data_IF_831008451091
#
_entry.id   IF_831008451091
#
_cell.length_a   1.000
_cell.length_b   1.000
_cell.length_c   1.000
_cell.angle_alpha   90.00
_cell.angle_beta   90.00
_cell.angle_gamma   90.00
#
_symmetry.space_group_name_H-M   'P 1'
#
loop_
_entity.id
_entity.type
_entity.pdbx_description
1 polymer ?
#
# COMPACT_ATOMS: atom_id res chain seq x y z
N UNK A 1 -33.06 -17.55 13.49
CA UNK A 1 -32.24 -18.74 13.84
C UNK A 1 -31.54 -17.84 14.08
N UNK A 2 -30.72 -17.57 15.01
CA UNK A 2 -29.86 -16.42 15.28
C UNK A 2 -28.32 -16.77 15.32
N UNK A 3 -27.26 -16.77 14.67
CA UNK A 3 -26.11 -17.32 14.53
C UNK A 3 -25.21 -17.05 16.01
N UNK A 4 -24.13 -17.98 16.39
CA UNK A 4 -23.51 -18.59 17.41
C UNK A 4 -22.92 -17.11 18.19
N UNK A 5 -22.65 -16.31 19.34
CA UNK A 5 -22.16 -15.97 19.85
C UNK A 5 -20.09 -15.46 20.25
N UNK A 6 -19.91 -17.03 19.26
CA UNK A 6 -18.34 -17.05 19.43
C UNK A 6 -17.51 -16.42 18.78
N UNK A 7 -18.45 -16.33 17.20
CA UNK A 7 -18.64 -16.00 15.77
C UNK A 7 -18.41 -14.68 15.99
N UNK A 8 -19.27 -13.66 16.28
CA UNK A 8 -19.50 -11.80 16.63
C UNK A 8 -17.91 -11.79 17.69
N UNK A 9 -17.71 -12.62 17.84
CA UNK A 9 -16.49 -12.25 19.15
C UNK A 9 -14.95 -12.22 17.90
N UNK A 10 -14.80 -13.03 17.05
CA UNK A 10 -13.86 -13.55 16.03
C UNK A 10 -13.63 -11.82 15.15
N UNK A 11 -15.20 -11.85 14.18
CA UNK A 11 -15.56 -10.72 13.63
C UNK A 11 -15.14 -9.16 14.32
N UNK A 12 -15.49 -9.16 15.54
CA UNK A 12 -14.56 -7.83 16.25
C UNK A 12 -13.28 -7.62 16.58
N UNK A 13 -12.55 -9.00 16.74
CA UNK A 13 -11.26 -8.79 17.47
C UNK A 13 -10.05 -8.87 15.87
N UNK A 14 -11.01 -9.13 14.54
CA UNK A 14 -10.14 -9.01 13.34
C UNK A 14 -10.64 -7.91 12.65
N UNK A 15 -11.69 -6.90 13.11
CA UNK A 15 -11.83 -5.77 12.03
C UNK A 15 -12.06 -4.24 13.04
N UNK A 16 -10.71 -4.62 14.18
CA UNK A 16 -10.21 -2.99 14.49
C UNK A 16 -9.72 -2.40 13.24
N UNK A 17 -10.62 -1.12 13.18
CA UNK A 17 -10.08 -0.08 12.23
C UNK A 17 -8.55 0.01 11.88
N UNK A 18 -7.90 0.12 13.08
CA UNK A 18 -6.37 0.19 13.32
C UNK A 18 -5.67 -1.13 12.02
N UNK A 19 -6.09 -2.09 12.95
CA UNK A 19 -5.53 -3.29 11.80
C UNK A 19 -6.26 -3.57 10.62
N UNK A 20 -7.36 -3.31 10.17
CA UNK A 20 -7.63 -3.09 8.85
C UNK A 20 -6.91 -2.13 7.68
N UNK A 21 -6.11 -0.50 8.73
CA UNK A 21 -5.13 -0.05 7.96
C UNK A 21 -4.29 -0.54 7.75
N UNK A 22 -3.58 -1.01 9.07
CA UNK A 22 -1.98 -1.61 8.99
C UNK A 22 -2.16 -3.17 7.59
N UNK A 23 -2.91 -3.71 7.63
CA UNK A 23 -3.41 -4.46 7.05
C UNK A 23 -3.73 -4.38 5.27
N UNK A 24 -4.12 -3.44 5.36
CA UNK A 24 -4.51 -2.92 3.53
C UNK A 24 -3.13 -2.15 3.12
N UNK A 25 -2.01 -1.23 4.17
CA UNK A 25 -0.95 -0.98 3.76
C UNK A 25 -0.13 -2.12 3.22
N UNK A 26 0.29 -3.01 4.38
CA UNK A 26 1.25 -4.02 4.30
C UNK A 26 0.34 -4.60 2.83
N UNK A 27 -0.26 -5.36 2.35
CA UNK A 27 -0.47 -5.61 1.56
C UNK A 27 -0.18 -5.13 -0.21
N UNK A 28 -0.77 -3.59 -0.13
CA UNK A 28 -0.52 -3.09 -0.94
C UNK A 28 1.14 -2.59 -1.25
N UNK A 29 1.89 -2.55 -0.20
CA UNK A 29 3.05 -2.54 -0.33
C UNK A 29 4.12 -3.67 -0.30
N UNK A 30 3.68 -4.70 -0.64
CA UNK A 30 4.09 -6.18 -1.22
C UNK A 30 3.39 -6.17 -2.07
N UNK A 31 2.14 -6.01 -2.48
CA UNK A 31 1.67 -6.00 -3.84
C UNK A 31 2.36 -5.02 -5.00
N UNK A 32 2.84 -3.70 -4.00
CA UNK A 32 3.85 -2.89 -5.14
C UNK A 32 5.25 -3.31 -5.47
N UNK A 33 5.56 -3.48 -4.19
CA UNK A 33 7.17 -4.43 -4.52
C UNK A 33 7.22 -5.48 -5.49
N UNK A 34 6.38 -6.49 -5.47
CA UNK A 34 6.54 -7.42 -6.84
C UNK A 34 5.95 -6.94 -7.86
N UNK A 35 5.15 -6.00 -8.14
CA UNK A 35 4.94 -5.36 -9.21
C UNK A 35 6.25 -4.83 -9.96
N UNK A 36 6.74 -4.05 -9.43
CA UNK A 36 8.08 -2.88 -9.02
C UNK A 36 9.62 -4.31 -9.52
N UNK A 37 9.36 -5.40 -8.91
CA UNK A 37 10.26 -6.19 -9.44
C UNK A 37 10.05 -6.56 -11.05
N UNK A 38 9.19 -6.62 -11.42
CA UNK A 38 9.23 -6.63 -12.98
C UNK A 38 9.58 -6.64 -13.89
N UNK A 39 10.31 -6.95 -14.95
CA UNK A 39 11.23 -6.41 -15.86
C UNK A 39 10.32 -5.30 -16.47
N UNK A 40 8.72 -5.18 -16.92
CA UNK A 40 8.50 -3.90 -17.75
C UNK A 40 8.63 -2.93 -16.76
N UNK A 41 8.60 -2.82 -15.39
CA UNK A 41 8.55 -1.73 -14.71
C UNK A 41 9.75 -0.75 -14.77
N UNK A 42 10.97 -1.36 -15.04
CA UNK A 42 12.41 -1.15 -14.98
C UNK A 42 12.74 -0.80 -16.33
N UNK A 43 13.81 0.39 -16.29
CA UNK A 43 14.17 0.59 -18.10
C UNK A 43 15.62 -0.23 -17.97
N UNK A 44 16.27 -1.13 -17.14
CA UNK A 44 17.50 -1.99 -16.96
C UNK A 44 16.81 -3.08 -16.57
N UNK A 45 15.71 -3.19 -16.67
CA UNK A 45 15.41 -4.72 -16.16
C UNK A 45 15.35 -5.51 -14.77
N UNK A 46 15.91 -4.51 -14.03
CA UNK A 46 16.59 -5.22 -12.43
C UNK A 46 16.71 -3.78 -11.54
N UNK A 47 15.89 -4.67 -10.56
CA UNK A 47 15.60 -3.34 -8.91
C UNK A 47 16.22 -4.46 -8.13
N UNK A 48 16.85 -3.82 -6.91
CA UNK A 48 17.06 -4.71 -6.05
C UNK A 48 15.81 -5.24 -5.18
N UNK A 49 15.33 -5.95 -4.62
CA UNK A 49 14.20 -6.07 -3.60
C UNK A 49 14.36 -5.01 -1.91
N UNK A 50 15.25 -4.78 -1.63
CA UNK A 50 15.45 -3.49 -1.03
C UNK A 50 14.89 -1.95 -1.40
N UNK A 51 15.48 -1.80 -2.75
CA UNK A 51 14.93 -0.58 -2.84
C UNK A 51 13.82 -0.72 -3.84
N UNK A 52 12.90 -2.14 -4.05
CA UNK A 52 11.44 -1.80 -4.68
C UNK A 52 10.27 -1.95 -3.40
N UNK A 53 11.01 -2.62 -2.23
CA UNK A 53 10.49 -2.21 -0.97
C UNK A 53 10.30 -0.76 -0.69
N UNK A 54 11.81 -0.02 -0.61
CA UNK A 54 11.37 1.22 0.05
C UNK A 54 10.14 2.06 -1.37
N UNK A 55 10.95 1.70 -2.13
CA UNK A 55 10.09 2.79 -3.15
C UNK A 55 8.46 2.35 -2.80
N UNK A 56 7.83 1.08 -3.13
CA UNK A 56 6.70 0.89 -2.74
C UNK A 56 6.12 1.34 -1.28
N UNK A 57 6.96 1.41 -0.48
CA UNK A 57 6.92 1.64 0.50
C UNK A 57 6.53 3.36 1.02
N UNK A 58 7.19 4.10 -0.02
CA UNK A 58 7.68 5.58 0.22
C UNK A 58 6.75 6.09 -0.65
N UNK A 59 5.93 5.38 -1.75
CA UNK A 59 4.80 5.21 -2.48
C UNK A 59 3.40 5.28 -1.72
N UNK A 60 3.55 4.46 -1.33
CA UNK A 60 2.06 4.01 -0.43
C UNK A 60 2.10 4.85 1.07
N UNK A 61 2.64 5.21 1.55
CA UNK A 61 2.31 6.35 2.88
C UNK A 61 2.76 7.66 2.03
N UNK A 62 3.20 7.71 1.04
CA UNK A 62 3.10 9.58 0.28
C UNK A 62 4.33 10.47 1.25
N UNK A 63 5.14 9.67 1.31
CA UNK A 63 6.52 10.17 1.74
C UNK A 63 7.69 11.19 0.96
N UNK A 64 7.61 10.44 -0.54
CA UNK A 64 8.15 11.29 -1.32
C UNK A 64 9.72 10.87 -1.45
N UNK A 65 10.29 10.06 -0.36
CA UNK A 65 11.55 10.10 -0.62
C UNK A 65 11.61 8.37 -1.89
N UNK A 66 12.77 8.69 -2.55
CA UNK A 66 13.42 8.21 -3.20
C UNK A 66 14.79 7.52 -3.28
N UNK A 67 15.31 6.06 -3.70
CA UNK A 67 16.65 5.39 -3.58
C UNK A 67 16.98 5.64 -4.90
N UNK A 68 15.98 5.47 -6.24
CA UNK A 68 16.60 5.34 -7.38
C UNK A 68 15.60 6.82 -8.42
N UNK A 69 16.14 7.35 -9.06
CA UNK A 69 15.71 8.43 -9.75
C UNK A 69 14.41 7.66 -10.61
N UNK A 70 13.47 8.46 -9.97
CA UNK A 70 11.72 8.00 -10.70
C UNK A 70 11.60 8.04 -12.14
N UNK A 71 12.13 9.73 -12.74
CA UNK A 71 11.84 9.22 -13.93
C UNK A 71 13.03 8.56 -14.80
N UNK A 72 14.02 8.40 -14.79
CA UNK A 72 14.92 7.93 -15.58
C UNK A 72 15.02 6.60 -15.31
N UNK A 73 14.72 5.91 -14.22
CA UNK A 73 15.17 4.14 -13.68
C UNK A 73 13.61 3.79 -13.91
N UNK A 74 12.97 4.10 -13.83
CA UNK A 74 10.93 2.94 -14.11
C UNK A 74 11.01 3.57 -15.52
N UNK A 75 9.99 2.22 -16.11
CA UNK A 75 9.62 2.92 -17.54
C UNK A 75 7.94 3.56 -17.06
N UNK A 76 7.60 3.73 -17.96
CA UNK A 76 6.04 4.67 -17.84
C UNK A 76 4.86 3.16 -17.15
N UNK A 77 5.05 2.13 -17.64
CA UNK A 77 4.41 1.24 -17.14
C UNK A 77 4.89 1.11 -15.15
N UNK A 78 6.05 1.62 -14.87
CA UNK A 78 6.94 1.57 -13.72
C UNK A 78 6.17 2.46 -12.86
N UNK A 79 6.41 3.77 -13.48
CA UNK A 79 5.86 4.54 -13.10
C UNK A 79 4.27 4.86 -12.58
N UNK A 80 3.63 4.24 -13.69
CA UNK A 80 2.15 4.47 -13.49
C UNK A 80 1.63 3.30 -12.23
N UNK A 81 2.42 2.45 -11.87
CA UNK A 81 2.41 1.77 -11.02
C UNK A 81 2.61 2.05 -9.23
N UNK A 82 4.18 3.42 -9.77
CA UNK A 82 4.23 4.06 -8.77
C UNK A 82 2.93 5.35 -7.97
N UNK A 83 2.26 5.80 -8.74
CA UNK A 83 1.57 6.77 -9.43
C UNK A 83 0.25 5.92 -8.75
N UNK A 84 -0.40 5.12 -8.78
CA UNK A 84 -1.38 4.14 -8.15
C UNK A 84 -1.01 3.79 -6.72
N UNK A 85 -0.02 3.36 -6.33
CA UNK A 85 0.36 3.35 -4.95
C UNK A 85 0.47 4.61 -4.26
N UNK A 86 0.75 5.98 -4.80
CA UNK A 86 0.81 7.01 -4.24
C UNK A 86 -1.01 7.27 -3.85
N UNK A 87 -1.59 7.02 -5.26
CA UNK A 87 -3.08 7.59 -5.03
C UNK A 87 -3.84 6.50 -4.30
N UNK A 88 -3.55 5.38 -4.06
CA UNK A 88 -4.14 4.37 -3.34
C UNK A 88 -3.67 5.09 -1.59
N UNK A 89 -2.61 4.88 -1.30
CA UNK A 89 -2.09 5.29 0.38
C UNK A 89 -2.53 6.67 0.52
N UNK A 90 -2.43 7.72 -0.39
CA UNK A 90 -3.23 9.07 -0.21
C UNK A 90 -4.54 8.94 0.32
N UNK A 91 -5.72 7.94 -0.67
CA UNK A 91 -6.82 8.20 -0.22
C UNK A 91 -7.48 7.03 0.98
N UNK A 92 -6.61 5.93 1.20
CA UNK A 92 -6.79 5.41 2.94
C UNK A 92 -6.12 6.05 3.95
N UNK A 93 -5.10 7.21 3.85
CA UNK A 93 -5.31 7.82 5.03
C UNK A 93 -6.72 8.67 5.23
N UNK A 94 -6.74 9.85 4.27
CA UNK A 94 -7.93 10.05 3.71
C UNK A 94 -9.47 9.76 4.30
N UNK A 95 -9.52 8.21 4.28
CA UNK A 95 -10.93 8.26 4.68
C UNK A 95 -11.25 7.57 5.76
N UNK A 96 -9.89 7.00 6.83
CA UNK A 96 -9.52 6.58 8.24
C UNK A 96 -9.92 8.44 9.17
N UNK A 97 -9.13 9.39 8.70
CA UNK A 97 -9.04 10.69 9.17
C UNK A 97 -10.73 10.95 9.19
N UNK A 98 -11.59 10.90 8.18
CA UNK A 98 -13.23 11.02 8.07
C UNK A 98 -14.02 10.00 9.07
N UNK A 99 -13.32 8.71 9.10
CA UNK A 99 -13.85 7.93 9.76
C UNK A 99 -13.74 8.15 11.41
N UNK A 100 -12.74 8.50 11.72
CA UNK A 100 -12.45 9.04 12.73
C UNK A 100 -12.89 10.00 13.36
N UNK A 101 -13.12 10.96 12.67
CA UNK A 101 -13.91 12.77 13.00
C UNK A 101 -15.41 12.44 13.16
N UNK A 102 -16.12 10.94 12.36
CA UNK A 102 -17.59 10.75 12.68
C UNK A 102 -17.68 10.03 13.86
N UNK A 103 -16.80 9.04 14.59
CA UNK A 103 -16.74 8.45 16.18
C UNK A 103 -16.59 9.18 16.87
N UNK A 104 -15.93 10.65 16.72
CA UNK A 104 -16.08 11.78 17.45
C UNK A 104 -17.07 12.37 17.70
#
# INVERSE_FOLDING_TARGET
MSPPRRLKLFFHYFLSPERILLGSFAFMIILGTLILKMPFATKGGHISTVDALFTATSAVCVTGLVVVDTGSFFTLGGQLVILGLIQAGGLGIMTFSVLFWRLL
#
